data_IF_451429526295
#
_entry.id   IF_451429526295
#
_cell.length_a   1.000
_cell.length_b   1.000
_cell.length_c   1.000
_cell.angle_alpha   90.00
_cell.angle_beta   90.00
_cell.angle_gamma   90.00
#
_symmetry.space_group_name_H-M   'P 1'
#
loop_
_entity.id
_entity.type
_entity.pdbx_description
1 polymer ?
#
# COMPACT_ATOMS: atom_id res chain seq x y z
N UNK A 1 -14.79 -4.44 -4.91
CA UNK A 1 -14.48 -4.80 -6.90
C UNK A 1 -13.26 -4.13 -6.73
N UNK A 2 -12.87 -2.65 -6.90
CA UNK A 2 -12.02 -2.41 -7.81
C UNK A 2 -10.81 -2.78 -7.22
N UNK A 3 -10.37 -3.26 -5.81
CA UNK A 3 -9.49 -4.11 -5.55
C UNK A 3 -8.96 -5.48 -6.05
N UNK A 4 -10.30 -6.14 -6.54
CA UNK A 4 -10.23 -7.34 -7.15
C UNK A 4 -10.10 -7.08 -8.60
N UNK A 5 -10.12 -6.24 -8.88
CA UNK A 5 -10.43 -5.70 -10.72
C UNK A 5 -8.38 -5.47 -10.61
N UNK A 6 -8.11 -4.83 -9.79
CA UNK A 6 -6.48 -4.26 -10.24
C UNK A 6 -6.01 -5.64 -9.60
N UNK A 7 -5.94 -6.27 -8.44
CA UNK A 7 -5.48 -7.63 -8.87
C UNK A 7 -5.27 -8.64 -9.58
N UNK A 8 -6.18 -8.79 -10.48
CA UNK A 8 -6.71 -9.24 -11.79
C UNK A 8 -5.63 -8.95 -12.44
N UNK A 9 -5.40 -7.47 -12.88
CA UNK A 9 -4.37 -6.85 -13.79
C UNK A 9 -2.67 -7.07 -13.14
N UNK A 10 -2.50 -7.28 -12.04
CA UNK A 10 -1.43 -7.85 -11.72
C UNK A 10 -1.11 -9.23 -12.16
N UNK A 11 -1.95 -10.42 -11.82
CA UNK A 11 -1.62 -11.36 -12.35
C UNK A 11 -1.40 -11.48 -13.84
N UNK A 12 -2.10 -10.39 -14.73
CA UNK A 12 -1.80 -10.90 -16.23
C UNK A 12 -0.53 -9.93 -16.69
N UNK A 13 0.26 -9.57 -15.44
CA UNK A 13 1.29 -8.81 -16.20
C UNK A 13 2.84 -10.08 -16.44
N UNK A 14 2.99 -10.22 -17.66
CA UNK A 14 4.04 -11.05 -17.83
C UNK A 14 4.92 -10.89 -17.40
N UNK A 15 5.63 -11.78 -16.24
CA UNK A 15 7.10 -11.15 -15.05
C UNK A 15 6.16 -10.38 -14.39
N UNK A 16 7.11 -10.33 -12.95
CA UNK A 16 7.13 -9.34 -12.48
C UNK A 16 7.35 -7.60 -12.51
N UNK A 17 7.16 -7.26 -13.58
CA UNK A 17 7.68 -6.14 -13.88
C UNK A 17 7.05 -5.07 -13.32
N UNK A 18 7.45 -3.76 -13.13
CA UNK A 18 7.46 -2.65 -12.64
C UNK A 18 5.96 -2.20 -12.86
N UNK A 19 5.15 -2.43 -14.08
CA UNK A 19 3.75 -2.31 -14.21
C UNK A 19 2.92 -2.85 -13.04
N UNK A 20 3.49 -3.81 -12.65
CA UNK A 20 2.46 -4.26 -11.41
C UNK A 20 2.25 -3.31 -9.97
N UNK A 21 3.71 -2.47 -9.48
CA UNK A 21 3.27 -1.84 -8.50
C UNK A 21 1.98 -0.83 -8.86
N UNK A 22 2.26 0.07 -10.04
CA UNK A 22 0.93 0.59 -9.73
C UNK A 22 -0.12 0.35 -9.30
N UNK A 23 -0.59 -0.87 -10.05
CA UNK A 23 -2.05 -2.13 -10.07
C UNK A 23 -2.06 -1.83 -8.45
N UNK A 24 -1.06 -2.89 -7.80
CA UNK A 24 -1.16 -2.87 -6.66
C UNK A 24 -1.61 -1.62 -5.73
N UNK A 25 -1.11 -0.13 -5.69
CA UNK A 25 -1.27 0.70 -5.35
C UNK A 25 -2.85 1.29 -5.77
N UNK A 26 -3.54 1.01 -6.43
CA UNK A 26 -4.59 0.95 -6.80
C UNK A 26 -5.63 -0.13 -6.00
N UNK A 27 -5.13 -1.04 -5.82
CA UNK A 27 -6.46 -2.24 -5.02
C UNK A 27 -5.53 -1.44 -3.59
N UNK A 28 -4.44 -1.00 -3.12
CA UNK A 28 -4.70 -0.61 -1.72
C UNK A 28 -5.60 0.51 -1.43
N UNK A 29 -5.27 1.63 -2.10
CA UNK A 29 -6.11 2.52 -2.61
C UNK A 29 -7.89 2.67 -1.99
N UNK A 30 -8.18 1.15 -3.01
CA UNK A 30 -9.58 1.32 -3.04
C UNK A 30 -9.54 0.37 -1.55
N UNK A 31 -9.02 -0.60 -0.65
CA UNK A 31 -9.19 -1.25 0.09
C UNK A 31 -9.00 -0.24 1.52
N UNK A 32 -7.88 0.72 1.64
CA UNK A 32 -7.83 1.57 2.47
C UNK A 32 -8.73 2.82 2.48
N UNK A 33 -9.80 3.57 1.45
CA UNK A 33 -10.13 4.48 0.78
C UNK A 33 -9.44 5.97 0.97
N UNK A 34 -8.05 5.46 0.54
CA UNK A 34 -7.07 6.91 0.69
C UNK A 34 -7.79 7.71 -0.53
N UNK A 35 -7.99 8.62 -0.29
CA UNK A 35 -8.18 9.86 -1.60
C UNK A 35 -6.90 10.05 -2.13
N UNK A 36 -6.61 10.13 -3.61
CA UNK A 36 -5.23 10.30 -3.93
C UNK A 36 -5.21 11.76 -3.78
N UNK A 37 -4.03 11.75 -3.22
CA UNK A 37 -3.50 12.58 -1.98
C UNK A 37 -3.11 12.74 -0.58
N UNK A 38 -4.19 12.30 0.17
CA UNK A 38 -3.74 11.94 1.24
C UNK A 38 -2.76 10.53 1.89
N UNK A 39 -1.51 11.51 2.17
CA UNK A 39 -0.19 10.68 2.30
C UNK A 39 -0.54 9.50 2.45
N UNK A 40 0.56 8.95 2.18
CA UNK A 40 1.40 7.64 3.09
C UNK A 40 1.39 7.13 4.16
N UNK A 41 1.01 8.35 5.00
CA UNK A 41 1.45 7.89 6.29
C UNK A 41 -0.19 7.12 6.79
N UNK A 42 -1.11 7.64 6.29
CA UNK A 42 -2.56 7.50 6.67
C UNK A 42 -2.72 5.62 6.12
N UNK A 43 -2.36 5.34 5.30
CA UNK A 43 -1.96 3.70 4.79
C UNK A 43 -1.34 3.31 5.58
N UNK A 44 -0.20 3.38 6.05
CA UNK A 44 0.62 2.57 6.97
C UNK A 44 -0.13 2.24 8.65
N UNK A 45 -1.04 3.35 9.25
CA UNK A 45 -2.15 3.24 9.72
C UNK A 45 -3.63 2.46 9.79
N UNK A 46 -3.69 2.60 8.71
CA UNK A 46 -5.30 1.29 7.94
C UNK A 46 -4.36 0.26 7.96
N UNK A 47 -3.13 -0.05 7.77
CA UNK A 47 -2.86 -1.41 7.37
C UNK A 47 -2.30 -1.85 9.02
N UNK A 48 -2.03 -1.35 9.56
CA UNK A 48 -1.78 -1.99 10.96
C UNK A 48 -3.18 -1.87 11.90
N UNK A 49 -4.12 -1.34 11.72
CA UNK A 49 -5.47 -1.58 12.12
C UNK A 49 -5.97 -2.87 11.56
N UNK A 50 -6.47 -2.91 10.31
CA UNK A 50 -6.44 -4.01 9.51
C UNK A 50 -6.41 -5.57 9.87
N UNK A 51 -4.72 -5.24 9.51
CA UNK A 51 -4.12 -6.58 9.72
C UNK A 51 -3.49 -7.01 11.41
N UNK A 52 -4.04 -5.96 12.08
CA UNK A 52 -4.18 -6.55 13.78
C UNK A 52 -2.22 -6.92 14.62
N UNK A 53 -1.19 -6.13 13.04
CA UNK A 53 0.05 -5.57 13.21
C UNK A 53 0.52 -5.67 14.54
N UNK A 54 1.19 -6.56 14.91
CA UNK A 54 2.36 -6.64 16.36
C UNK A 54 3.07 -5.37 16.30
N UNK A 55 3.52 -4.55 17.60
CA UNK A 55 4.21 -3.36 17.78
C UNK A 55 5.63 -3.67 17.09
N UNK A 56 6.04 -4.84 17.42
CA UNK A 56 7.69 -5.09 16.96
C UNK A 56 7.81 -5.31 15.88
N UNK A 57 6.71 -5.42 15.02
CA UNK A 57 6.76 -5.80 13.14
C UNK A 57 6.22 -4.27 12.56
N UNK A 58 5.54 -3.11 13.42
CA UNK A 58 5.43 -2.25 12.63
C UNK A 58 5.94 -1.17 12.02
N UNK A 59 7.70 -1.19 12.45
CA UNK A 59 8.68 -0.60 11.86
C UNK A 59 8.99 -1.24 10.49
N UNK A 60 9.20 -2.49 10.66
CA UNK A 60 9.59 -3.10 9.51
C UNK A 60 8.52 -2.95 8.17
N UNK A 61 7.10 -3.32 8.69
CA UNK A 61 6.20 -3.01 7.25
C UNK A 61 6.03 -1.44 6.69
N UNK A 62 6.38 -0.72 7.82
CA UNK A 62 6.10 0.76 7.49
C UNK A 62 7.53 0.62 6.66
N UNK A 63 8.79 0.63 6.68
CA UNK A 63 9.95 0.18 5.76
C UNK A 63 9.55 0.04 4.39
N UNK A 64 8.87 -1.48 4.43
CA UNK A 64 8.45 -2.15 3.21
C UNK A 64 7.51 -1.13 1.98
N UNK A 65 6.59 -0.89 3.28
CA UNK A 65 5.47 -0.02 2.38
C UNK A 65 5.79 1.40 1.86
N UNK A 66 7.19 2.03 2.72
CA UNK A 66 7.52 3.06 2.14
C UNK A 66 8.82 2.51 0.68
N UNK A 67 9.29 1.68 0.52
CA UNK A 67 10.17 1.20 -0.16
C UNK A 67 9.34 0.98 -1.88
N UNK A 68 8.22 -0.03 -1.41
CA UNK A 68 6.97 0.40 -2.05
C UNK A 68 6.14 1.60 -2.71
N UNK A 69 6.10 2.33 -2.19
CA UNK A 69 5.43 3.69 -2.71
C UNK A 69 6.72 4.48 -3.14
N UNK A 70 8.31 4.27 -2.81
CA UNK A 70 9.10 4.97 -3.25
C UNK A 70 9.29 4.53 -4.92
N UNK A 71 9.53 3.25 -5.09
CA UNK A 71 9.38 2.34 -5.93
C UNK A 71 8.23 2.96 -7.47
N UNK A 72 6.81 2.92 -6.57
CA UNK A 72 5.95 3.67 -7.59
C UNK A 72 5.94 5.26 -7.62
N UNK A 73 6.41 5.58 -7.49
CA UNK A 73 6.83 7.28 -7.63
C UNK A 73 8.11 7.16 -8.55
N UNK A 74 8.83 6.55 -8.30
CA UNK A 74 10.13 6.57 -9.25
C UNK A 74 9.50 6.36 -10.86
N UNK A 75 8.20 5.20 -10.59
CA UNK A 75 7.84 4.97 -11.90
C UNK A 75 6.81 6.03 -12.29
N UNK A 76 6.83 6.81 -11.47
CA UNK A 76 5.03 7.50 -12.10
C UNK A 76 5.49 8.82 -12.66
N UNK A 77 6.88 8.97 -12.09
CA UNK A 77 7.45 10.25 -11.80
C UNK A 77 8.82 10.45 -13.11
N UNK A 78 9.17 8.98 -13.92
CA UNK A 78 10.40 9.33 -14.21
C UNK A 78 11.40 8.93 -13.86
N UNK A 79 11.78 8.84 -12.61
CA UNK A 79 12.86 8.41 -11.30
C UNK A 79 12.77 6.96 -11.50
N UNK A 80 12.69 5.85 -12.34
CA UNK A 80 12.70 4.87 -12.56
C UNK A 80 13.58 4.58 -13.81
N UNK A 81 15.00 3.66 -13.52
CA UNK A 81 15.95 3.16 -14.69
C UNK A 81 15.05 2.29 -15.72
N UNK A 82 15.54 2.65 -16.65
CA UNK A 82 14.36 1.78 -17.60
C UNK A 82 15.52 0.05 -17.27
N UNK A 83 14.83 -0.76 -16.68
CA UNK A 83 14.97 -1.92 -16.83
C UNK A 83 16.01 -2.74 -18.32
N UNK A 84 17.11 -2.63 -17.99
CA UNK A 84 18.07 -3.24 -18.96
C UNK A 84 17.52 -5.02 -18.17
N UNK A 85 17.31 -5.88 -19.50
CA UNK A 85 17.42 -7.21 -19.18
C UNK A 85 18.29 -8.14 -18.34
N UNK A 86 19.25 -7.21 -18.20
CA UNK A 86 20.92 -7.28 -17.62
C UNK A 86 21.11 -6.79 -16.04
N UNK A 87 19.90 -5.70 -15.48
CA UNK A 87 19.99 -5.30 -14.33
C UNK A 87 18.82 -6.50 -13.35
N UNK A 88 19.55 -7.37 -13.06
CA UNK A 88 19.48 -8.52 -12.35
C UNK A 88 18.65 -8.44 -10.63
N UNK A 89 19.45 -7.45 -9.68
CA UNK A 89 19.29 -7.01 -9.05
C UNK A 89 18.06 -6.04 -8.57
N UNK A 90 17.94 -4.89 -9.78
CA UNK A 90 16.48 -3.80 -9.57
C UNK A 90 15.39 -4.77 -10.09
N UNK A 91 15.65 -5.74 -11.02
CA UNK A 91 13.91 -6.60 -11.03
C UNK A 91 13.72 -7.83 -9.99
N UNK A 92 15.10 -7.95 -9.27
CA UNK A 92 15.13 -8.56 -7.86
C UNK A 92 14.19 -7.97 -6.98
N UNK A 93 14.67 -6.70 -6.79
CA UNK A 93 13.89 -5.69 -5.92
C UNK A 93 12.67 -5.60 -6.54
N UNK A 94 12.18 -5.35 -7.96
CA UNK A 94 10.79 -4.94 -8.11
C UNK A 94 10.17 -6.02 -7.69
N UNK A 95 10.11 -7.38 -8.19
CA UNK A 95 10.01 -8.70 -7.65
C UNK A 95 9.05 -8.94 -6.54
N UNK A 96 10.23 -8.28 -5.45
CA UNK A 96 10.72 -8.79 -3.91
C UNK A 96 9.20 -7.92 -3.54
N UNK A 97 9.32 -6.22 -3.98
CA UNK A 97 8.18 -5.10 -3.61
C UNK A 97 6.42 -5.50 -4.17
N UNK A 98 6.97 -6.16 -5.53
CA UNK A 98 5.31 -6.39 -6.27
C UNK A 98 5.05 -8.10 -4.94
N UNK A 99 5.35 -8.68 -4.71
CA UNK A 99 5.07 -9.79 -4.11
C UNK A 99 4.44 -9.28 -2.25
N UNK A 100 5.80 -8.36 -2.15
CA UNK A 100 5.07 -7.99 -0.53
C UNK A 100 3.81 -7.17 -1.44
N UNK A 101 3.67 -6.56 -1.48
CA UNK A 101 2.54 -5.94 -2.12
C UNK A 101 1.37 -6.43 -2.72
N UNK A 102 1.21 -7.49 -3.20
CA UNK A 102 0.05 -8.29 -3.62
C UNK A 102 -0.48 -9.07 -2.14
N UNK A 103 0.92 -9.83 -1.47
CA UNK A 103 0.86 -9.97 -0.27
C UNK A 103 0.12 -9.59 0.46
N UNK A 104 -0.01 -8.36 1.03
CA UNK A 104 -0.65 -7.15 1.30
C UNK A 104 -2.16 -7.11 1.21
N UNK A 105 -2.34 -7.10 -0.22
CA UNK A 105 -3.47 -6.57 -0.56
C UNK A 105 -4.68 -8.26 -0.35
N UNK A 106 -4.17 -9.37 -0.64
CA UNK A 106 -4.47 -10.64 -0.55
C UNK A 106 -4.64 -10.78 1.24
N UNK A 107 -4.27 -10.34 1.87
CA UNK A 107 -4.23 -10.55 3.63
C UNK A 107 -5.05 -9.35 4.05
N UNK A 108 -5.23 -7.93 3.15
CA UNK A 108 -6.36 -7.18 3.84
C UNK A 108 -7.59 -8.00 2.91
N UNK A 109 -8.18 -8.24 2.06
CA UNK A 109 -8.95 -8.67 1.53
C UNK A 109 -9.49 -9.90 2.69
N UNK A 110 -8.63 -10.65 2.61
CA UNK A 110 -9.12 -11.81 3.93
C UNK A 110 -9.03 -11.03 5.19
N UNK A 111 -8.68 -10.39 5.77
CA UNK A 111 -8.95 -9.76 7.17
C UNK A 111 -10.34 -8.91 7.18
N UNK A 112 -10.89 -8.35 6.04
CA UNK A 112 -12.22 -7.82 5.65
C UNK A 112 -12.82 -8.82 5.92
N UNK A 113 -12.74 -9.76 5.27
CA UNK A 113 -14.16 -11.25 5.13
C UNK A 113 -13.58 -11.49 6.57
N UNK A 114 -13.13 -11.63 6.77
CA UNK A 114 -13.32 -12.16 8.43
C UNK A 114 -13.60 -11.67 9.21
N UNK A 115 -13.57 -10.51 9.11
CA UNK A 115 -14.43 -9.41 9.94
C UNK A 115 -15.86 -9.32 9.73
N UNK A 116 -16.14 -9.77 8.58
CA UNK A 116 -17.41 -9.48 7.84
C UNK A 116 -17.50 -7.98 7.17
N UNK A 117 -16.61 -7.61 6.89
CA UNK A 117 -16.61 -5.68 6.95
C UNK A 117 -16.50 -5.81 5.30
N UNK A 118 -17.23 -4.33 4.69
CA UNK A 118 -16.84 -3.77 3.72
C UNK A 118 -16.02 -2.93 3.45
N UNK A 119 -15.64 -2.61 4.25
CA UNK A 119 -14.51 -0.71 4.09
C UNK A 119 -14.24 -0.50 5.78
N UNK A 120 -12.92 0.27 5.05
CA UNK A 120 -12.37 1.13 6.73
C UNK A 120 -12.60 2.48 6.89
N UNK A 121 -13.20 2.62 7.94
CA UNK A 121 -13.64 4.69 8.17
C UNK A 121 -12.83 4.75 8.88
N UNK A 122 -12.03 6.10 8.78
CA UNK A 122 -11.52 7.13 9.37
C UNK A 122 -12.27 8.04 10.02
N UNK A 123 -12.05 7.92 11.61
CA UNK A 123 -13.01 9.86 12.06
C UNK A 123 -11.91 10.33 12.90
N UNK A 124 -11.44 11.43 11.77
CA UNK A 124 -11.19 12.43 12.27
C UNK A 124 -11.43 13.51 13.40
N UNK A 125 -11.30 13.83 14.59
CA UNK A 125 -11.39 15.14 15.54
C UNK A 125 -10.74 15.63 15.76
N UNK A 126 -10.63 17.14 15.77
CA UNK A 126 -9.93 18.16 15.79
C UNK A 126 -11.00 18.89 16.79
N UNK A 127 -10.02 19.35 18.29
CA UNK A 127 -10.91 20.45 19.25
C UNK A 127 -9.87 20.96 19.71
N UNK A 128 -10.30 22.44 20.28
CA UNK A 128 -9.88 23.36 21.21
C UNK A 128 -10.19 23.77 22.15
N UNK A 129 -8.97 23.69 22.95
CA UNK A 129 -9.20 24.45 24.36
C UNK A 129 -9.58 25.97 24.74
N UNK A 130 -10.63 25.79 25.72
CA UNK A 130 -10.94 27.57 26.12
C UNK A 130 -9.61 27.80 27.05
N UNK A 131 -9.17 29.28 26.74
CA UNK A 131 -7.99 29.74 28.16
C UNK A 131 -9.01 30.05 28.78
N UNK A 132 -8.74 29.41 29.84
CA UNK A 132 -9.61 30.17 31.65
C UNK A 132 -8.10 31.32 31.69
N UNK A 133 -9.03 32.87 31.75
CA UNK A 133 -7.93 33.43 32.47
C UNK A 133 -8.80 33.67 34.11
N UNK A 134 -7.33 33.34 34.43
CA UNK A 134 -8.12 33.09 36.13
C UNK A 134 -7.46 34.92 36.66
#
# INVERSE_FOLDING_TARGET
EKAMFSLLHVIKIDGYDIGAIPWIFHALEAIYGTNAGRGFNDLSEKVNFLLTVEERQKKALKKQLRELNDMRSKFVHGGFNVSHPMDYDLNEQVNDLANFGVSLVISSIQSLMLNDWNEIGVVEKIYGHKITAS
#
